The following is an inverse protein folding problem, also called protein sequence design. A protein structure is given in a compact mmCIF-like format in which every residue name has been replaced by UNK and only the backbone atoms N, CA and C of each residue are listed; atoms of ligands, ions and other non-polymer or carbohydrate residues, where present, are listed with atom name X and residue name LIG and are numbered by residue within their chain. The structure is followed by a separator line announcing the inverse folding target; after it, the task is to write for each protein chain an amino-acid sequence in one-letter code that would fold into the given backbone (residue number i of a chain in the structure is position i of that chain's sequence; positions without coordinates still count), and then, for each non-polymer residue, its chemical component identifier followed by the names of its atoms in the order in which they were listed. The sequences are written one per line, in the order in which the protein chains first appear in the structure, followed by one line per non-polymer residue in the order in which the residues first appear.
data_IF_250656127251
#
_entry.id   IF_250656127251
#
_cell.length_a   1.000
_cell.length_b   1.000
_cell.length_c   1.000
_cell.angle_alpha   90.00
_cell.angle_beta   90.00
_cell.angle_gamma   90.00
#
_symmetry.space_group_name_H-M   'P 1'
#
loop_
_entity.id
_entity.type
_entity.pdbx_description
1 polymer ?
#
# COMPACT_ATOMS: atom_id res chain seq x y z
N UNK A 1 19.88 0.32 13.95
CA UNK A 1 18.94 -1.23 14.00
C UNK A 1 18.92 -1.72 15.55
N UNK A 2 18.88 -0.85 16.36
CA UNK A 2 19.00 -1.24 17.90
C UNK A 2 17.61 -1.24 18.73
N UNK A 3 16.88 -0.13 18.02
CA UNK A 3 15.61 0.10 19.27
C UNK A 3 14.19 -0.87 19.00
N UNK A 4 14.45 -1.37 17.75
CA UNK A 4 12.93 -2.49 18.15
C UNK A 4 12.88 -3.28 18.47
N UNK A 5 14.06 -3.92 19.67
CA UNK A 5 14.06 -4.80 20.34
C UNK A 5 13.58 -5.16 21.39
N UNK A 6 12.72 -3.41 22.14
CA UNK A 6 12.01 -3.49 23.76
C UNK A 6 10.70 -3.41 23.73
N UNK A 7 9.79 -3.22 22.26
CA UNK A 7 8.29 -3.57 22.67
C UNK A 7 7.74 -4.74 22.58
N UNK A 8 7.16 -4.85 23.76
CA UNK A 8 6.55 -5.55 24.32
C UNK A 8 5.40 -6.35 24.03
N UNK A 9 5.25 -7.39 23.91
CA UNK A 9 4.47 -8.14 22.68
C UNK A 9 2.97 -7.35 22.17
N UNK A 10 2.18 -6.82 23.06
CA UNK A 10 0.98 -5.84 22.93
C UNK A 10 1.74 -4.64 22.31
N UNK A 11 2.72 -3.31 22.32
CA UNK A 11 3.30 -2.85 21.81
C UNK A 11 3.38 -3.00 20.66
N UNK A 12 4.04 -4.28 20.30
CA UNK A 12 4.45 -4.48 19.12
C UNK A 12 2.98 -5.01 18.03
N UNK A 13 2.24 -5.34 18.63
CA UNK A 13 0.66 -5.57 18.45
C UNK A 13 0.27 -4.54 17.47
N UNK A 14 -0.09 -3.38 18.87
CA UNK A 14 -0.78 -2.26 18.33
C UNK A 14 -0.06 -1.49 17.70
N UNK A 15 1.56 -1.81 17.23
CA UNK A 15 2.01 -0.94 16.35
C UNK A 15 2.22 -1.14 14.82
N UNK A 16 2.14 -3.13 14.70
CA UNK A 16 1.95 -3.32 13.74
C UNK A 16 0.30 -3.19 12.81
N UNK A 17 -0.69 -3.19 14.21
CA UNK A 17 -1.95 -2.75 13.45
C UNK A 17 -2.41 -1.35 13.38
N UNK A 18 -1.57 -1.12 13.95
CA UNK A 18 -2.21 1.07 14.06
C UNK A 18 -1.38 1.75 12.89
N UNK A 19 0.25 1.11 12.74
CA UNK A 19 0.83 1.88 11.42
C UNK A 19 0.42 1.16 10.07
N UNK A 20 0.89 -0.05 9.85
CA UNK A 20 0.22 -1.07 8.88
C UNK A 20 -0.61 -1.48 8.12
N UNK A 21 -1.69 -1.25 9.45
CA UNK A 21 -3.48 -1.16 8.76
C UNK A 21 -4.28 -0.27 8.26
N UNK A 22 -3.41 1.57 9.04
CA UNK A 22 -4.31 2.52 8.92
C UNK A 22 -3.15 3.23 8.79
N UNK A 23 -1.99 3.81 9.02
CA UNK A 23 -1.38 4.85 8.88
C UNK A 23 -0.49 4.73 7.63
N UNK A 24 -0.08 3.78 7.18
CA UNK A 24 0.75 3.53 6.09
C UNK A 24 -0.50 3.41 5.01
N UNK A 25 -1.49 2.92 4.56
CA UNK A 25 -2.06 2.97 3.60
C UNK A 25 -2.95 3.86 3.31
N UNK A 26 -3.19 4.79 4.51
CA UNK A 26 -3.90 6.48 4.12
C UNK A 26 -2.35 7.31 3.64
N UNK A 27 -1.17 7.23 3.85
CA UNK A 27 -0.36 8.08 3.34
C UNK A 27 -0.19 7.62 1.69
N UNK A 28 0.36 6.53 1.75
CA UNK A 28 0.25 5.88 0.18
C UNK A 28 -0.79 6.41 -0.68
N UNK A 29 -2.06 5.91 -0.46
CA UNK A 29 -3.24 6.51 -1.22
C UNK A 29 -2.92 8.24 -1.42
N UNK A 30 -3.08 8.94 -0.27
CA UNK A 30 -2.54 10.15 -0.80
C UNK A 30 -1.22 10.96 -1.78
N UNK A 31 -0.70 10.32 -1.47
CA UNK A 31 0.23 9.85 -2.41
C UNK A 31 0.60 9.28 -3.93
N UNK A 32 -0.02 8.65 -4.00
CA UNK A 32 -0.08 8.00 -5.46
C UNK A 32 -1.12 8.35 -6.03
N UNK A 33 -2.17 8.32 -5.34
CA UNK A 33 -4.11 8.43 -5.71
C UNK A 33 -3.84 9.61 -5.55
N UNK A 34 -3.76 10.71 -4.76
CA UNK A 34 -4.24 11.93 -4.64
C UNK A 34 -3.30 13.06 -5.26
N UNK A 35 -1.71 12.97 -4.55
CA UNK A 35 -0.92 13.80 -5.79
C UNK A 35 -0.17 13.14 -6.95
N UNK A 36 0.19 11.69 -7.39
CA UNK A 36 0.22 11.41 -8.61
C UNK A 36 -0.57 11.33 -9.95
N UNK A 37 -0.99 10.48 -9.03
CA UNK A 37 -2.14 10.35 -10.45
C UNK A 37 -3.03 11.69 -10.88
N UNK A 38 -3.47 12.60 -9.65
CA UNK A 38 -3.50 13.80 -9.79
C UNK A 38 -3.00 14.88 -10.67
N UNK A 39 -1.60 14.56 -10.67
CA UNK A 39 -0.40 15.50 -11.20
C UNK A 39 -0.59 14.93 -12.69
N UNK A 40 -0.64 13.57 -12.82
CA UNK A 40 -0.36 12.84 -14.25
C UNK A 40 -1.84 12.84 -14.48
N UNK A 41 -2.95 13.95 -14.67
CA UNK A 41 -4.39 13.73 -14.70
C UNK A 41 -4.68 14.26 -16.53
N UNK A 42 -3.60 15.02 -17.17
CA UNK A 42 -3.26 14.95 -18.39
C UNK A 42 -2.98 13.97 -19.13
N UNK A 43 -2.40 13.28 -18.53
CA UNK A 43 -2.14 11.68 -19.39
C UNK A 43 -2.84 10.80 -19.18
N UNK A 44 -3.84 10.56 -18.58
CA UNK A 44 -4.97 9.67 -17.95
C UNK A 44 -5.74 8.85 -19.33
N UNK A 45 -5.71 9.65 -20.39
CA UNK A 45 -5.97 8.96 -21.58
C UNK A 45 -5.14 7.97 -22.56
N UNK A 46 -3.96 8.33 -21.64
CA UNK A 46 -2.86 6.82 -22.26
C UNK A 46 -2.53 5.74 -21.33
N UNK A 47 -3.59 5.70 -19.80
CA UNK A 47 -3.60 4.82 -19.03
C UNK A 47 -1.80 5.15 -18.29
N UNK A 48 -1.17 6.40 -18.60
CA UNK A 48 0.40 6.42 -17.78
C UNK A 48 0.44 6.74 -16.96
N UNK A 49 -0.85 7.57 -16.23
CA UNK A 49 -0.80 8.05 -14.79
C UNK A 49 -1.30 6.58 -13.95
N UNK A 50 -1.39 5.50 -14.71
CA UNK A 50 -1.85 3.84 -13.69
C UNK A 50 -0.74 3.31 -14.05
N UNK A 51 0.47 3.43 -14.82
CA UNK A 51 1.55 2.47 -15.08
C UNK A 51 2.63 3.33 -14.00
N UNK A 52 2.57 4.60 -14.26
CA UNK A 52 3.56 5.28 -13.55
C UNK A 52 2.81 5.03 -12.52
N UNK A 53 2.28 4.95 -11.65
CA UNK A 53 1.58 4.97 -10.02
C UNK A 53 1.74 3.31 -9.71
N UNK A 54 1.03 2.24 -10.24
CA UNK A 54 1.26 0.84 -10.53
C UNK A 54 2.92 0.42 -10.06
N UNK A 55 3.69 1.12 -10.96
CA UNK A 55 5.15 0.60 -10.73
C UNK A 55 5.57 1.62 -9.61
N UNK A 56 5.39 2.65 -9.27
CA UNK A 56 6.00 3.23 -8.62
C UNK A 56 6.23 2.51 -6.91
N UNK A 57 4.51 2.30 -7.36
CA UNK A 57 3.83 1.97 -5.79
C UNK A 57 4.85 0.66 -5.77
N UNK A 58 4.89 -0.26 -6.32
CA UNK A 58 5.50 -1.76 -6.54
C UNK A 58 7.41 -1.22 -5.96
N UNK A 59 7.73 -0.03 -6.85
CA UNK A 59 9.75 0.11 -6.65
C UNK A 59 9.50 0.19 -4.86
N UNK A 60 8.82 1.21 -4.55
CA UNK A 60 8.94 1.45 -2.70
C UNK A 60 8.88 0.47 -2.33
N UNK A 61 8.09 -0.78 -1.75
CA UNK A 61 8.13 -1.92 -1.51
C UNK A 61 9.16 -2.88 -1.69
N UNK A 62 9.59 -2.90 -2.65
CA UNK A 62 10.42 -3.84 -3.08
C UNK A 62 11.93 -3.43 -2.65
N UNK A 63 12.21 -1.93 -3.16
CA UNK A 63 13.81 -1.94 -2.76
C UNK A 63 13.74 -1.53 -1.34
N UNK A 64 12.83 -1.48 -0.57
CA UNK A 64 13.03 -1.18 0.80
C UNK A 64 13.55 -2.67 1.64
N UNK A 65 13.51 -3.75 1.19
CA UNK A 65 13.85 -5.19 1.39
C UNK A 65 14.78 -5.81 0.47
N UNK A 66 15.29 -5.25 -0.86
CA UNK A 66 16.00 -5.79 -1.47
C UNK A 66 15.14 -6.38 -2.74
N UNK A 67 15.75 -6.15 -4.04
CA UNK A 67 15.34 -6.78 -5.13
C UNK A 67 14.55 -8.09 -5.48
N UNK A 68 13.41 -7.99 -5.83
CA UNK A 68 12.99 -9.54 -5.63
C UNK A 68 11.85 -9.43 -6.57
N UNK A 69 11.79 -10.07 -8.19
CA UNK A 69 10.99 -9.62 -8.95
C UNK A 69 9.27 -10.25 -8.72
N UNK A 70 9.04 -11.56 -7.97
CA UNK A 70 7.78 -11.82 -7.57
C UNK A 70 6.96 -10.61 -6.64
N UNK A 71 7.55 -10.43 -5.81
CA UNK A 71 7.56 -9.19 -4.72
C UNK A 71 7.00 -7.72 -6.06
N UNK A 72 8.05 -7.40 -6.67
CA UNK A 72 7.43 -6.96 -7.50
C UNK A 72 6.28 -6.70 -8.33
N UNK A 73 6.40 -8.11 -8.68
CA UNK A 73 4.84 -8.10 -9.66
C UNK A 73 3.54 -8.38 -8.99
N UNK A 74 4.00 -8.99 -7.76
CA UNK A 74 2.72 -8.57 -6.64
C UNK A 74 1.81 -7.14 -6.10
N UNK A 75 3.19 -6.16 -5.46
CA UNK A 75 2.79 -5.01 -5.80
C UNK A 75 2.35 -4.27 -6.70
N UNK A 76 2.93 -4.44 -8.21
CA UNK A 76 2.54 -3.98 -8.92
C UNK A 76 0.98 -4.19 -9.62
N UNK A 77 0.52 -5.43 -9.29
CA UNK A 77 -1.01 -5.71 -9.44
C UNK A 77 -1.71 -5.26 -8.27
N UNK A 78 -1.44 -5.62 -7.29
CA UNK A 78 -2.44 -4.69 -6.13
C UNK A 78 -2.45 -2.84 -6.25
N UNK A 79 -1.48 -2.70 -6.68
CA UNK A 79 -1.37 -1.20 -7.05
C UNK A 79 -2.17 -0.59 -8.61
N UNK A 80 -2.07 -1.63 -9.42
CA UNK A 80 -2.83 -1.42 -10.54
C UNK A 80 -4.42 -1.57 -10.13
N UNK A 81 -5.11 -2.39 -9.68
CA UNK A 81 -6.08 -2.77 -9.02
C UNK A 81 -6.66 -1.28 -8.18
N UNK A 82 -6.05 -0.38 -7.20
CA UNK A 82 -6.02 0.35 -6.36
C UNK A 82 -6.40 1.78 -7.64
N UNK A 83 -5.47 1.71 -8.63
CA UNK A 83 -5.32 2.59 -9.14
C UNK A 83 -6.68 2.81 -10.10
N UNK A 84 -7.60 1.40 -10.33
CA UNK A 84 -8.37 1.39 -11.68
C UNK A 84 -9.77 1.64 -10.70
N UNK A 85 -9.95 1.05 -9.44
CA UNK A 85 -10.69 1.26 -8.18
C UNK A 85 -10.77 2.90 -8.28
N UNK A 86 -9.94 3.19 -8.01
CA UNK A 86 -9.39 5.58 -7.56
C UNK A 86 -10.52 5.50 -8.91
N UNK A 87 -9.85 5.36 -10.31
CA UNK A 87 -10.85 5.83 -11.37
C UNK A 87 -12.04 5.92 -11.29
N UNK A 88 -12.07 4.60 -11.20
CA UNK A 88 -13.58 4.33 -11.13
C UNK A 88 -14.53 5.17 -10.17
N UNK A 89 -14.04 4.95 -9.00
CA UNK A 89 -14.93 5.72 -7.95
C UNK A 89 -14.38 7.39 -7.91
N UNK A 90 -13.76 7.51 -9.07
CA UNK A 90 -12.98 9.05 -8.52
C UNK A 90 -12.88 10.12 -7.37
N UNK A 91 -12.86 8.77 -6.19
CA UNK A 91 -12.85 9.19 -4.94
C UNK A 91 -11.28 8.58 -4.15
N UNK A 92 -10.80 9.51 -3.65
CA UNK A 92 -9.19 8.65 -3.03
C UNK A 92 -10.09 7.76 -1.74
N UNK A 93 -10.81 8.69 -1.39
CA UNK A 93 -11.45 7.71 0.22
C UNK A 93 -11.83 6.32 0.13
N UNK A 94 -12.75 6.18 -1.53
CA UNK A 94 -13.03 4.72 -1.28
C UNK A 94 -11.48 3.78 -1.77
N UNK A 95 -10.40 4.41 -2.56
CA UNK A 95 -9.26 3.39 -2.42
C UNK A 95 -8.76 3.48 -1.53
N UNK A 96 -8.56 4.59 -0.70
CA UNK A 96 -8.16 4.29 0.65
C UNK A 96 -8.69 3.35 1.70
N UNK A 97 -10.11 3.01 2.08
CA UNK A 97 -10.71 2.39 2.54
C UNK A 97 -10.71 0.83 2.28
N UNK A 98 -10.35 0.72 0.63
CA UNK A 98 -10.15 -0.71 0.46
C UNK A 98 -8.96 -1.05 0.75
N UNK A 99 -7.89 -0.16 0.61
CA UNK A 99 -6.26 -0.45 0.82
C UNK A 99 -6.01 -0.82 2.44
N UNK A 100 -6.84 0.36 3.61
CA UNK A 100 -7.06 -0.41 4.67
C UNK A 100 -7.45 -1.86 5.31
N UNK A 101 -8.92 -2.00 4.45
CA UNK A 101 -9.10 -3.27 4.26
C UNK A 101 -8.27 -4.65 4.16
N UNK A 102 -7.83 -4.30 2.83
CA UNK A 102 -6.61 -5.21 2.31
C UNK A 102 -5.45 -5.61 3.63
N UNK A 103 -4.71 -4.53 3.90
CA UNK A 103 -4.26 -4.30 5.07
C UNK A 103 -4.59 -5.02 6.43
N UNK A 104 -5.15 -4.91 6.84
CA UNK A 104 -6.06 -5.23 7.70
C UNK A 104 -6.53 -7.08 7.97
N UNK A 105 -7.07 -7.46 6.73
CA UNK A 105 -6.88 -8.69 6.49
C UNK A 105 -5.59 -9.55 6.70
N UNK A 106 -4.77 -8.68 5.83
CA UNK A 106 -3.10 -9.61 5.36
C UNK A 106 -2.61 -9.44 6.98
N UNK A 107 -2.53 -8.27 7.90
CA UNK A 107 -2.35 -8.83 9.26
C UNK A 107 -2.90 -9.69 9.87
N UNK A 108 -4.39 -9.37 10.02
CA UNK A 108 -5.35 -10.57 11.26
C UNK A 108 -4.74 -12.15 10.42
N UNK A 109 -5.02 -12.38 9.29
CA UNK A 109 -4.64 -13.88 8.38
C UNK A 109 -3.12 -13.92 9.12
N UNK A 110 -2.10 -13.19 8.71
CA UNK A 110 -0.91 -13.53 9.22
C UNK A 110 -0.52 -13.77 10.85
N UNK A 111 -1.32 -12.96 11.65
CA UNK A 111 -1.38 -13.38 13.33
C UNK A 111 -2.16 -14.63 13.56
N UNK A 112 -3.41 -14.62 12.84
CA UNK A 112 -3.71 -16.03 12.79
C UNK A 112 -2.85 -17.16 12.74
N UNK A 113 -2.25 -17.12 11.70
CA UNK A 113 -2.24 -18.51 10.74
C UNK A 113 -0.24 -18.20 11.43
N UNK A 114 0.25 -17.81 10.45
CA UNK A 114 2.09 -18.06 11.08
C UNK A 114 1.79 -17.49 12.71
N UNK A 115 1.50 -17.14 13.62
CA UNK A 115 1.59 -16.66 15.10
C UNK A 115 2.81 -15.41 15.44
N UNK A 116 3.00 -14.53 16.57
CA UNK A 116 3.73 -13.83 16.65
C UNK A 116 5.61 -14.01 16.16
#
# INVERSE_FOLDING_TARGET
MKEAANLTGISYFVTRILYGSLIAPIVEELVFRGLLMTALSKLKKYYIDVIVSSTLFSLIHVLQYGWVLTDFIIYAGAGLLLCIFFRYTRSVYWSMALHILWNSFLIIVSLLVFGY
#
